data_IF_053655088447
#
_entry.id   IF_053655088447
#
_cell.length_a   1.000
_cell.length_b   1.000
_cell.length_c   1.000
_cell.angle_alpha   90.00
_cell.angle_beta   90.00
_cell.angle_gamma   90.00
#
_symmetry.space_group_name_H-M   'P 1'
#
loop_
_entity.id
_entity.type
_entity.pdbx_description
1 polymer ?
#
# COMPACT_ATOMS: atom_id res chain seq x y z
N UNK A 1 -12.96 -77.29 -11.49
CA UNK A 1 -11.92 -78.24 -11.75
C UNK A 1 -12.33 -78.13 -13.50
N UNK A 2 -10.77 -78.25 -13.60
CA UNK A 2 -9.97 -78.40 -14.87
C UNK A 2 -10.45 -77.14 -15.85
N UNK A 3 -9.02 -76.56 -16.42
CA UNK A 3 -8.53 -76.47 -17.86
C UNK A 3 -8.06 -77.88 -18.16
N UNK A 4 -7.26 -77.53 -19.22
CA UNK A 4 -6.93 -76.92 -20.72
C UNK A 4 -7.20 -77.60 -22.06
N UNK A 5 -6.91 -77.42 -23.11
CA UNK A 5 -5.85 -77.01 -23.72
C UNK A 5 -6.37 -75.82 -24.80
N UNK A 6 -5.44 -75.22 -25.75
CA UNK A 6 -4.33 -75.19 -26.25
C UNK A 6 -3.97 -75.87 -27.53
N UNK A 7 -3.70 -74.89 -28.55
CA UNK A 7 -2.71 -75.01 -29.24
C UNK A 7 -2.58 -73.65 -30.70
N UNK A 8 -1.87 -72.84 -31.07
CA UNK A 8 -0.26 -72.87 -31.16
C UNK A 8 0.05 -71.26 -32.43
N UNK A 9 1.11 -70.61 -31.58
CA UNK A 9 2.35 -70.75 -31.67
C UNK A 9 2.06 -70.30 -33.59
N UNK A 10 3.22 -69.36 -34.32
CA UNK A 10 3.69 -68.41 -34.37
C UNK A 10 3.40 -66.79 -34.48
N UNK A 11 4.09 -65.75 -35.15
CA UNK A 11 5.88 -65.79 -35.08
C UNK A 11 6.05 -63.94 -34.62
N UNK A 12 7.00 -63.42 -34.51
CA UNK A 12 7.21 -62.52 -34.56
C UNK A 12 7.70 -60.93 -35.50
N UNK A 13 6.94 -60.21 -35.59
CA UNK A 13 7.33 -58.85 -35.76
C UNK A 13 6.93 -57.32 -34.83
N UNK A 14 8.37 -56.75 -35.43
CA UNK A 14 8.82 -55.66 -34.54
C UNK A 14 8.22 -54.09 -34.72
N UNK A 15 7.49 -53.29 -34.36
CA UNK A 15 6.65 -52.27 -34.66
C UNK A 15 6.53 -50.81 -33.89
N UNK A 16 7.42 -49.57 -33.69
CA UNK A 16 7.13 -48.74 -32.58
C UNK A 16 5.72 -47.69 -32.55
N UNK A 17 5.58 -47.62 -31.31
CA UNK A 17 4.52 -46.57 -30.72
C UNK A 17 4.85 -45.15 -30.96
N UNK A 18 3.91 -44.63 -31.96
CA UNK A 18 4.45 -43.17 -31.47
C UNK A 18 3.66 -42.11 -31.10
N UNK A 19 4.10 -41.72 -30.04
CA UNK A 19 3.81 -40.60 -29.26
C UNK A 19 4.66 -39.41 -30.11
N UNK A 20 2.95 -38.06 -30.05
CA UNK A 20 3.67 -36.78 -30.30
C UNK A 20 4.26 -36.21 -29.55
N UNK A 21 5.41 -35.66 -29.66
CA UNK A 21 5.89 -34.64 -28.96
C UNK A 21 6.29 -33.22 -29.54
N UNK A 22 5.50 -31.94 -29.79
CA UNK A 22 6.16 -31.17 -30.49
C UNK A 22 7.59 -30.51 -29.62
N UNK A 23 8.29 -30.21 -30.86
CA UNK A 23 9.41 -29.69 -30.43
C UNK A 23 9.45 -28.11 -30.23
N UNK A 24 9.97 -27.01 -29.42
CA UNK A 24 10.45 -26.21 -30.05
C UNK A 24 11.89 -25.65 -30.06
N UNK A 25 12.81 -25.28 -31.23
CA UNK A 25 14.28 -26.06 -31.20
C UNK A 25 15.18 -24.25 -30.18
N UNK A 26 15.76 -24.62 -29.64
CA UNK A 26 17.11 -23.62 -29.26
C UNK A 26 18.29 -23.56 -30.89
N UNK A 27 17.41 -22.13 -31.00
CA UNK A 27 18.52 -21.63 -32.07
C UNK A 27 19.49 -20.41 -31.51
N UNK A 28 21.26 -21.19 -30.68
CA UNK A 28 21.81 -20.49 -30.55
C UNK A 28 22.71 -20.09 -31.67
N UNK A 29 22.64 -18.46 -31.36
CA UNK A 29 23.70 -18.21 -32.94
C UNK A 29 24.84 -16.95 -32.08
N UNK A 30 25.55 -17.41 -31.58
CA UNK A 30 27.01 -16.54 -30.91
C UNK A 30 27.80 -15.79 -32.24
N UNK A 31 27.38 -14.58 -32.26
CA UNK A 31 28.71 -13.69 -32.93
C UNK A 31 28.90 -12.58 -32.20
N UNK A 32 30.35 -13.02 -31.87
CA UNK A 32 31.55 -12.00 -31.35
C UNK A 32 31.39 -10.90 -32.18
N UNK A 33 31.24 -9.10 -31.51
CA UNK A 33 31.61 -8.41 -31.90
C UNK A 33 31.28 -7.15 -30.90
N UNK A 34 32.42 -7.20 -30.69
CA UNK A 34 32.83 -5.74 -29.36
C UNK A 34 33.12 -4.87 -29.95
N UNK A 35 31.86 -4.01 -29.74
CA UNK A 35 31.95 -2.45 -29.33
C UNK A 35 31.53 -2.29 -27.84
N UNK A 36 32.44 -1.84 -27.38
CA UNK A 36 31.84 -1.77 -25.68
C UNK A 36 30.82 -0.25 -25.54
N UNK A 37 30.03 -1.01 -25.37
CA UNK A 37 28.66 0.09 -24.48
C UNK A 37 29.89 0.59 -23.02
N UNK A 38 29.79 1.75 -22.94
CA UNK A 38 30.55 2.49 -21.58
C UNK A 38 29.61 1.44 -20.72
N UNK A 39 30.58 0.67 -19.49
CA UNK A 39 29.97 -0.06 -18.27
C UNK A 39 30.26 2.02 -17.70
N UNK A 40 28.66 2.30 -17.54
CA UNK A 40 28.54 3.60 -16.65
C UNK A 40 29.30 3.11 -14.83
N UNK A 41 30.66 3.14 -14.82
CA UNK A 41 30.98 3.60 -13.08
C UNK A 41 30.21 4.52 -12.89
N UNK A 42 29.40 5.23 -13.16
CA UNK A 42 28.74 6.27 -12.63
C UNK A 42 28.32 5.92 -11.23
N UNK A 43 28.33 6.94 -9.84
CA UNK A 43 27.51 6.55 -8.82
C UNK A 43 25.77 6.94 -9.40
N UNK A 44 25.01 5.74 -8.84
CA UNK A 44 23.68 5.70 -8.94
C UNK A 44 23.49 6.86 -8.86
N UNK A 45 22.33 7.79 -9.41
CA UNK A 45 22.33 9.59 -8.85
C UNK A 45 21.36 9.78 -7.55
N UNK A 46 21.40 9.59 -6.21
CA UNK A 46 20.29 9.96 -5.60
C UNK A 46 19.18 10.90 -6.20
N UNK A 47 18.31 10.18 -6.43
CA UNK A 47 16.56 10.91 -6.88
C UNK A 47 16.71 12.52 -6.32
N UNK A 48 16.33 12.66 -7.05
CA UNK A 48 15.93 14.14 -6.34
C UNK A 48 14.53 14.33 -5.31
N UNK A 49 14.62 15.57 -4.48
CA UNK A 49 13.68 15.42 -3.53
C UNK A 49 11.97 16.09 -4.11
N UNK A 50 11.36 15.15 -4.09
CA UNK A 50 9.89 14.84 -4.60
C UNK A 50 9.15 16.36 -3.51
N UNK A 51 9.59 17.31 -3.43
CA UNK A 51 9.20 18.26 -2.70
C UNK A 51 7.68 18.88 -3.42
N UNK A 52 6.79 18.70 -2.17
CA UNK A 52 5.46 19.23 -2.56
C UNK A 52 5.02 21.08 -2.50
N UNK A 53 4.13 21.28 -2.36
CA UNK A 53 3.50 22.45 -2.11
C UNK A 53 3.62 22.42 -0.31
N UNK A 54 3.71 23.31 0.50
CA UNK A 54 3.87 23.25 1.78
C UNK A 54 2.35 23.99 1.76
N UNK A 55 1.52 23.36 3.49
CA UNK A 55 0.21 23.85 4.07
C UNK A 55 0.74 24.11 5.00
N UNK A 56 -0.10 25.50 5.04
CA UNK A 56 0.24 26.11 6.65
C UNK A 56 -0.38 25.69 7.61
N UNK A 57 -0.11 25.29 8.94
CA UNK A 57 -0.57 24.34 10.15
C UNK A 57 -1.94 24.84 10.39
N UNK A 58 -2.26 26.11 10.54
CA UNK A 58 -3.79 26.76 10.91
C UNK A 58 -4.41 26.24 9.30
N UNK A 59 -4.14 25.68 8.58
CA UNK A 59 -5.45 25.64 7.50
C UNK A 59 -6.60 24.45 7.84
N UNK A 60 -7.79 24.99 8.20
CA UNK A 60 -8.87 23.60 7.82
C UNK A 60 -8.68 23.32 7.12
N UNK A 61 -8.37 21.43 6.84
CA UNK A 61 -8.38 20.02 5.92
C UNK A 61 -10.00 20.45 5.69
N UNK A 62 -10.36 20.56 4.24
CA UNK A 62 -11.72 20.08 3.34
C UNK A 62 -11.65 19.32 2.04
N UNK A 63 -10.71 19.23 1.46
CA UNK A 63 -10.39 17.96 1.01
C UNK A 63 -9.08 17.20 0.53
N UNK A 64 -9.23 15.95 0.98
CA UNK A 64 -7.67 15.55 0.79
C UNK A 64 -8.02 13.94 0.01
N UNK A 65 -7.35 13.80 -0.69
CA UNK A 65 -6.88 12.85 -1.53
C UNK A 65 -6.21 11.69 -0.74
N UNK A 66 -6.25 10.55 -1.18
CA UNK A 66 -5.14 9.33 -1.14
C UNK A 66 -5.24 8.47 -2.30
N UNK A 67 -4.21 7.21 -2.04
CA UNK A 67 -4.10 6.09 -3.13
C UNK A 67 -2.48 5.50 -2.30
N UNK A 68 -2.50 4.21 -3.26
CA UNK A 68 -1.10 3.67 -2.88
C UNK A 68 -1.10 2.48 -4.82
N UNK A 69 0.18 1.71 -4.41
CA UNK A 69 0.31 1.36 -6.02
C UNK A 69 0.45 1.85 -7.15
N UNK A 70 1.49 2.42 -6.94
CA UNK A 70 1.66 3.19 -8.64
C UNK A 70 3.20 2.92 -9.26
N UNK A 71 2.65 2.41 -10.83
CA UNK A 71 3.95 1.84 -11.19
C UNK A 71 4.40 2.92 -12.37
N UNK A 72 5.30 3.43 -12.66
CA UNK A 72 5.71 4.76 -13.05
C UNK A 72 6.37 4.03 -14.80
N UNK A 73 6.61 3.06 -15.08
CA UNK A 73 7.10 2.11 -16.23
C UNK A 73 5.62 1.92 -16.76
N UNK A 74 3.93 2.24 -16.24
CA UNK A 74 3.11 1.80 -17.07
C UNK A 74 2.52 2.85 -18.22
N UNK A 75 3.48 4.09 -18.06
CA UNK A 75 2.89 5.07 -19.03
C UNK A 75 1.66 5.96 -18.60
N UNK A 76 0.75 5.71 -17.39
CA UNK A 76 -0.66 5.71 -17.40
C UNK A 76 -0.67 7.10 -16.04
N UNK A 77 0.16 8.34 -15.99
CA UNK A 77 0.17 9.32 -15.38
C UNK A 77 -1.30 10.08 -15.21
N UNK A 78 -2.39 9.93 -15.72
CA UNK A 78 -3.57 10.47 -16.04
C UNK A 78 -4.59 10.39 -14.57
N UNK A 79 -4.16 9.37 -13.68
CA UNK A 79 -4.52 9.41 -12.59
C UNK A 79 -4.41 10.59 -11.49
N UNK A 80 -2.85 11.28 -11.98
CA UNK A 80 -2.44 12.09 -10.87
C UNK A 80 -2.75 13.85 -11.78
N UNK A 81 -3.43 13.96 -12.86
CA UNK A 81 -4.82 14.81 -13.44
C UNK A 81 -5.96 14.74 -12.57
N UNK A 82 -6.55 13.85 -12.84
CA UNK A 82 -7.92 13.42 -11.61
C UNK A 82 -7.73 13.72 -10.59
N UNK A 83 -6.08 13.53 -9.99
CA UNK A 83 -5.87 13.91 -8.73
C UNK A 83 -6.31 15.48 -8.22
N UNK A 84 -5.14 16.02 -9.36
CA UNK A 84 -5.39 17.71 -9.20
C UNK A 84 -6.77 18.21 -9.74
N UNK A 85 -7.31 17.93 -10.33
CA UNK A 85 -8.71 17.92 -10.87
C UNK A 85 -9.97 18.49 -9.53
N UNK A 86 -9.44 17.56 -8.77
CA UNK A 86 -10.59 17.63 -7.27
C UNK A 86 -10.31 18.15 -6.33
N UNK A 87 -8.96 19.20 -6.65
CA UNK A 87 -7.95 20.37 -5.84
C UNK A 87 -7.86 20.10 -4.18
N UNK A 88 -6.97 18.61 -3.75
CA UNK A 88 -6.81 18.21 -2.91
C UNK A 88 -5.95 19.26 -1.85
N UNK A 89 -6.24 19.64 -0.78
CA UNK A 89 -4.83 19.95 -0.36
C UNK A 89 -3.83 19.40 0.60
N UNK A 90 -4.13 18.40 0.62
CA UNK A 90 -3.40 17.32 1.22
C UNK A 90 -3.66 15.86 -0.23
N UNK A 91 -2.47 15.27 -0.37
CA UNK A 91 -2.55 13.93 -0.93
C UNK A 91 -1.75 13.13 0.13
N UNK A 92 -2.47 12.29 0.37
CA UNK A 92 -1.94 10.87 1.46
C UNK A 92 -1.47 9.66 0.28
N UNK A 93 -0.19 9.34 0.21
CA UNK A 93 -0.22 8.03 -0.43
C UNK A 93 0.62 6.87 0.37
N UNK A 94 -0.19 5.95 0.89
CA UNK A 94 -0.36 5.22 1.73
C UNK A 94 0.60 3.99 1.34
N UNK A 95 1.59 4.03 0.04
CA UNK A 95 2.42 2.57 -0.05
C UNK A 95 2.45 2.35 -1.35
N UNK A 96 3.11 1.68 -1.71
CA UNK A 96 3.64 1.27 -3.18
C UNK A 96 3.83 2.69 -3.93
N UNK A 97 4.32 3.86 -3.55
CA UNK A 97 4.49 5.10 -4.42
C UNK A 97 5.29 4.68 -5.50
N UNK A 98 6.36 3.58 -5.60
CA UNK A 98 6.69 3.19 -6.92
C UNK A 98 7.40 1.45 -6.84
N UNK A 99 6.55 1.12 -7.95
CA UNK A 99 7.41 -0.24 -8.47
C UNK A 99 8.85 0.02 -9.16
N UNK A 100 9.64 -1.11 -8.97
CA UNK A 100 10.73 -1.23 -9.84
C UNK A 100 10.45 -2.02 -10.57
N UNK A 101 11.07 -1.87 -12.08
CA UNK A 101 11.17 -2.45 -13.40
C UNK A 101 11.63 -4.15 -13.35
N UNK A 102 12.86 -4.35 -12.20
CA UNK A 102 12.98 -5.36 -11.85
C UNK A 102 13.66 -5.32 -10.33
N UNK A 103 12.86 -5.94 -9.81
CA UNK A 103 12.72 -6.42 -7.79
C UNK A 103 14.19 -7.22 -7.79
N UNK A 104 15.66 -6.52 -8.16
CA UNK A 104 16.87 -7.26 -7.85
C UNK A 104 17.27 -6.90 -5.94
N UNK A 105 16.71 -6.03 -5.17
CA UNK A 105 17.31 -6.08 -3.81
C UNK A 105 18.40 -5.93 -3.36
N UNK A 106 19.42 -5.40 -4.48
CA UNK A 106 21.07 -5.59 -4.06
C UNK A 106 21.29 -4.21 -3.54
N UNK A 107 22.54 -4.66 -2.87
CA UNK A 107 23.10 -3.05 -2.25
C UNK A 107 23.19 -1.95 -3.27
N UNK A 108 23.06 -0.83 -2.74
CA UNK A 108 22.48 0.50 -3.50
C UNK A 108 21.61 0.99 -4.33
N UNK A 109 20.40 -0.33 -4.20
CA UNK A 109 18.89 -0.05 -4.30
C UNK A 109 18.54 0.47 -5.58
N UNK A 110 19.40 0.57 -6.62
CA UNK A 110 19.48 0.66 -8.36
C UNK A 110 18.26 0.89 -8.90
N UNK A 111 17.49 -0.48 -8.73
CA UNK A 111 15.89 -0.30 -9.37
C UNK A 111 14.80 0.36 -8.69
N UNK A 112 14.99 0.55 -7.61
CA UNK A 112 14.39 1.37 -6.47
C UNK A 112 15.06 2.97 -6.74
N UNK A 113 16.04 3.53 -7.25
CA UNK A 113 16.12 4.81 -7.50
C UNK A 113 15.93 5.15 -8.83
N UNK A 114 15.75 4.05 -9.03
CA UNK A 114 15.49 4.15 -11.01
C UNK A 114 13.79 4.75 -10.78
N UNK A 115 13.24 4.04 -10.21
CA UNK A 115 11.58 3.97 -10.02
C UNK A 115 11.18 5.61 -9.55
N UNK A 116 12.10 5.52 -8.37
CA UNK A 116 12.07 7.17 -8.16
C UNK A 116 12.03 8.32 -8.88
N UNK A 117 13.25 8.40 -9.82
CA UNK A 117 13.98 9.13 -10.71
C UNK A 117 12.69 9.13 -11.75
N UNK A 118 12.01 7.86 -12.45
CA UNK A 118 10.84 7.94 -13.19
C UNK A 118 10.00 9.01 -12.79
N UNK A 119 9.25 8.38 -11.55
CA UNK A 119 8.52 9.22 -10.68
C UNK A 119 8.14 10.43 -10.51
N UNK A 120 9.55 11.06 -9.65
CA UNK A 120 10.22 12.31 -10.49
C UNK A 120 9.56 13.07 -11.65
N UNK A 121 10.00 12.50 -13.09
CA UNK A 121 10.52 12.60 -14.23
C UNK A 121 8.93 13.21 -14.91
N UNK A 122 8.03 12.32 -14.16
CA UNK A 122 6.15 12.53 -14.81
C UNK A 122 5.93 14.24 -14.97
N UNK A 123 5.48 14.55 -15.97
CA UNK A 123 4.81 16.40 -15.86
C UNK A 123 3.85 16.27 -15.33
N UNK A 124 2.90 15.81 -15.28
CA UNK A 124 1.84 15.01 -14.39
C UNK A 124 1.55 15.31 -12.79
N UNK A 125 2.66 14.20 -12.64
CA UNK A 125 3.03 14.30 -10.92
C UNK A 125 3.77 15.22 -10.52
N UNK A 126 4.64 16.39 -11.51
CA UNK A 126 5.32 17.20 -10.62
C UNK A 126 4.36 18.57 -10.49
N UNK A 127 3.45 18.66 -11.55
CA UNK A 127 2.49 19.38 -11.92
C UNK A 127 1.51 19.89 -10.65
N UNK A 128 0.88 18.31 -9.94
CA UNK A 128 0.34 18.00 -8.78
C UNK A 128 0.88 18.89 -7.48
N UNK A 129 2.51 18.51 -7.30
CA UNK A 129 3.30 18.53 -6.29
C UNK A 129 3.99 19.75 -6.02
N UNK A 130 3.48 20.98 -7.34
CA UNK A 130 3.13 22.08 -7.19
C UNK A 130 1.96 23.12 -6.60
N UNK A 131 1.16 22.25 -6.18
CA UNK A 131 -0.24 22.42 -5.86
C UNK A 131 -0.68 22.57 -4.35
N UNK A 132 -0.56 20.77 -4.35
CA UNK A 132 -0.74 20.05 -3.57
C UNK A 132 0.07 19.71 -2.81
N UNK A 133 0.17 19.27 -1.13
CA UNK A 133 1.01 18.60 -0.06
C UNK A 133 1.04 17.71 -0.03
N UNK A 134 2.26 16.52 -0.13
CA UNK A 134 1.78 15.31 -0.37
C UNK A 134 2.78 14.79 0.91
N UNK A 135 2.01 13.71 1.63
CA UNK A 135 2.90 13.37 2.44
C UNK A 135 2.69 11.40 2.38
N UNK A 136 3.79 10.79 2.44
CA UNK A 136 4.03 9.08 1.72
C UNK A 136 4.45 8.50 3.46
N UNK A 137 3.96 7.35 3.68
CA UNK A 137 4.80 6.22 4.17
C UNK A 137 4.53 5.56 2.92
N UNK A 138 5.42 4.17 2.86
CA UNK A 138 6.03 3.26 2.42
C UNK A 138 4.63 2.04 2.33
N UNK A 139 4.79 0.92 1.27
CA UNK A 139 4.87 -0.41 1.64
C UNK A 139 6.07 -1.04 1.00
N UNK A 140 6.30 -2.48 0.59
CA UNK A 140 7.04 -3.01 0.36
C UNK A 140 8.15 -2.74 -0.97
N UNK A 141 7.14 -2.29 -1.86
CA UNK A 141 8.41 -2.12 -3.79
C UNK A 141 8.98 -0.75 -2.69
N UNK A 142 8.03 0.23 -2.38
CA UNK A 142 9.07 1.52 -1.59
C UNK A 142 10.18 1.03 -0.43
N UNK A 143 10.08 -0.04 0.22
CA UNK A 143 10.91 -0.57 1.05
C UNK A 143 12.12 -1.24 0.27
N UNK A 144 11.86 -2.15 -0.96
CA UNK A 144 12.95 -2.45 -2.01
C UNK A 144 12.86 -4.34 -2.16
N UNK A 145 11.93 -4.98 -1.42
CA UNK A 145 11.41 -6.22 -1.89
C UNK A 145 10.39 -6.96 -0.86
N UNK A 146 9.41 -7.10 -2.22
CA UNK A 146 8.05 -7.63 -1.76
C UNK A 146 8.14 -8.29 -0.47
N UNK A 147 6.83 -8.15 0.12
CA UNK A 147 6.79 -9.25 1.22
C UNK A 147 7.47 -8.96 2.52
N UNK A 148 8.76 -8.31 2.73
CA UNK A 148 9.98 -7.81 3.30
C UNK A 148 9.58 -6.96 4.44
N UNK A 149 9.89 -7.56 5.61
CA UNK A 149 9.75 -6.84 6.83
C UNK A 149 11.48 -6.82 7.14
N UNK A 150 11.56 -6.63 8.62
CA UNK A 150 12.55 -6.75 9.71
C UNK A 150 14.24 -7.01 9.48
N UNK A 151 14.04 -8.43 8.32
CA UNK A 151 15.15 -9.19 7.74
C UNK A 151 15.40 -8.37 6.89
N UNK A 152 15.36 -7.58 6.04
CA UNK A 152 15.58 -7.35 4.93
C UNK A 152 17.07 -6.42 4.94
N UNK A 153 17.57 -7.07 4.28
CA UNK A 153 19.19 -6.90 4.23
C UNK A 153 19.81 -5.02 4.37
N UNK A 154 19.01 -4.57 3.16
CA UNK A 154 19.32 -2.94 2.77
C UNK A 154 18.00 -2.27 3.69
N UNK A 155 17.16 -2.72 4.45
CA UNK A 155 16.29 -2.00 5.51
C UNK A 155 16.88 -0.03 5.40
N UNK A 156 17.92 -0.34 6.07
CA UNK A 156 18.28 0.75 6.49
C UNK A 156 19.13 1.83 5.09
N UNK A 157 19.11 1.77 4.40
CA UNK A 157 19.69 2.23 2.89
C UNK A 157 17.98 2.67 2.22
N UNK A 158 17.08 1.60 1.87
CA UNK A 158 15.83 2.08 1.70
C UNK A 158 14.94 3.09 2.64
N UNK A 159 15.17 3.30 3.70
CA UNK A 159 14.88 4.45 5.30
C UNK A 159 15.50 5.46 4.43
N UNK A 160 16.65 5.65 4.26
CA UNK A 160 17.50 6.78 3.78
C UNK A 160 17.45 7.04 2.39
N UNK A 161 17.34 6.39 1.82
CA UNK A 161 16.29 6.80 -0.02
C UNK A 161 15.36 7.32 0.52
N UNK A 162 14.38 6.89 1.29
CA UNK A 162 12.94 7.50 1.03
C UNK A 162 12.82 8.47 1.94
N UNK A 163 13.60 8.49 2.83
CA UNK A 163 14.14 10.26 3.80
C UNK A 163 14.09 11.25 2.40
N UNK A 164 15.40 10.81 1.89
CA UNK A 164 15.73 11.72 0.67
C UNK A 164 14.68 12.02 -0.60
N UNK A 165 13.86 11.01 -0.66
CA UNK A 165 13.25 11.17 -1.97
C UNK A 165 11.70 12.30 -1.48
N UNK A 166 11.58 11.77 -0.25
CA UNK A 166 10.18 12.24 0.23
C UNK A 166 10.50 13.04 2.01
N UNK A 167 10.54 14.46 1.11
CA UNK A 167 10.80 15.53 2.27
C UNK A 167 10.03 15.80 3.32
N UNK A 168 9.69 14.94 4.58
CA UNK A 168 8.36 15.62 5.33
C UNK A 168 9.18 17.28 6.32
N UNK A 169 8.21 17.48 7.21
CA UNK A 169 8.43 18.52 8.02
C UNK A 169 9.16 18.37 8.84
N UNK A 170 10.70 19.26 9.26
CA UNK A 170 10.97 19.07 10.35
C UNK A 170 9.90 18.74 11.79
N UNK A 171 10.47 18.04 13.03
CA UNK A 171 9.29 17.30 13.78
C UNK A 171 8.05 16.81 13.36
N UNK A 172 8.13 16.17 12.42
CA UNK A 172 7.00 15.28 11.84
C UNK A 172 7.30 13.83 12.03
N UNK A 173 8.51 13.54 11.67
CA UNK A 173 9.36 12.11 11.88
C UNK A 173 9.35 11.84 13.69
N UNK A 174 9.15 10.79 13.80
CA UNK A 174 9.61 10.07 14.43
C UNK A 174 11.25 10.49 15.50
N UNK A 175 11.29 10.30 16.50
CA UNK A 175 12.22 10.99 17.41
C UNK A 175 13.18 9.62 17.65
N UNK A 176 13.29 8.77 17.20
CA UNK A 176 14.18 7.58 17.29
C UNK A 176 14.99 7.22 16.32
N UNK A 177 14.67 7.62 14.72
CA UNK A 177 15.45 7.46 14.02
C UNK A 177 15.42 5.62 13.16
N UNK A 178 14.58 4.93 13.47
CA UNK A 178 14.47 3.90 12.68
C UNK A 178 12.73 4.02 12.18
N UNK A 179 12.84 3.21 11.13
CA UNK A 179 11.36 3.29 10.56
C UNK A 179 10.52 4.34 9.60
N UNK A 180 9.37 4.46 8.72
CA UNK A 180 8.96 5.56 8.46
C UNK A 180 7.35 6.20 8.84
N UNK A 181 7.39 6.58 10.00
CA UNK A 181 6.16 6.68 10.53
C UNK A 181 6.57 8.43 10.77
N UNK A 182 4.92 9.09 11.23
CA UNK A 182 5.26 10.49 11.33
C UNK A 182 4.22 10.70 11.76
N UNK A 183 3.75 11.97 12.69
CA UNK A 183 2.45 12.84 12.97
C UNK A 183 2.56 14.30 12.44
N UNK A 184 1.11 14.74 12.00
CA UNK A 184 0.68 15.69 11.40
C UNK A 184 -0.18 16.48 12.01
N UNK A 185 -0.20 18.00 11.94
CA UNK A 185 -1.72 18.48 12.71
C UNK A 185 -1.93 19.39 12.28
N UNK A 186 -3.27 19.57 11.62
CA UNK A 186 -3.30 21.02 10.95
C UNK A 186 -4.54 21.50 11.17
N UNK A 187 -5.28 22.74 11.35
CA UNK A 187 -6.59 23.27 11.44
C UNK A 187 -6.47 24.14 12.79
N UNK A 188 -7.29 24.88 13.20
CA UNK A 188 -8.00 24.88 14.68
C UNK A 188 -8.49 24.02 15.09
N UNK A 189 -8.11 24.36 16.69
CA UNK A 189 -9.84 24.12 17.75
C UNK A 189 -10.69 23.46 16.67
N UNK A 190 -11.56 22.63 16.78
CA UNK A 190 -12.79 22.46 16.33
C UNK A 190 -12.58 22.14 14.70
N UNK A 191 -11.78 22.32 14.10
CA UNK A 191 -11.65 21.88 12.94
C UNK A 191 -10.11 21.28 12.82
N UNK A 192 -9.63 20.43 13.78
CA UNK A 192 -8.03 20.21 14.01
C UNK A 192 -8.47 18.78 13.34
N UNK A 193 -7.59 18.47 12.27
CA UNK A 193 -7.09 17.10 11.75
C UNK A 193 -5.88 16.38 12.20
N UNK A 194 -5.43 15.39 12.54
CA UNK A 194 -4.15 14.49 12.92
C UNK A 194 -4.12 13.41 12.19
N UNK A 195 -3.05 13.86 11.06
CA UNK A 195 -2.52 12.52 10.23
C UNK A 195 -2.00 11.98 11.10
N UNK A 196 -1.86 10.36 11.50
CA UNK A 196 -1.09 9.75 12.17
C UNK A 196 -0.41 8.68 10.52
N UNK A 197 0.97 8.30 10.47
CA UNK A 197 1.61 7.70 8.72
C UNK A 197 1.99 6.22 10.08
N UNK A 198 1.69 5.08 9.97
CA UNK A 198 2.22 4.32 10.32
C UNK A 198 3.19 3.21 9.04
N UNK A 199 4.03 2.63 9.72
CA UNK A 199 5.17 1.52 9.06
C UNK A 199 5.02 0.54 8.76
N UNK A 200 4.52 -0.53 8.38
CA UNK A 200 4.24 -1.83 8.33
C UNK A 200 5.29 -2.68 7.70
N UNK A 201 6.33 -2.00 7.74
CA UNK A 201 7.15 -3.10 7.24
C UNK A 201 8.58 -3.05 7.85
N UNK A 202 9.44 -1.81 8.26
CA UNK A 202 10.75 -1.83 9.58
C UNK A 202 10.62 -2.99 10.34
N UNK A 203 9.94 -3.21 11.18
CA UNK A 203 9.69 -3.75 12.70
C UNK A 203 8.76 -4.83 12.14
N UNK A 204 8.22 -5.23 11.15
CA UNK A 204 7.41 -6.70 11.05
C UNK A 204 8.03 -7.39 11.10
N UNK A 205 8.33 -8.93 11.94
CA UNK A 205 8.43 -9.86 11.24
C UNK A 205 8.09 -10.55 10.70
N UNK A 206 8.75 -11.89 10.23
CA UNK A 206 8.24 -12.56 9.13
C UNK A 206 6.62 -13.22 9.70
N UNK A 207 5.76 -13.12 8.63
CA UNK A 207 4.51 -13.29 8.85
C UNK A 207 4.53 -15.06 9.29
N UNK A 208 3.49 -15.35 10.68
CA UNK A 208 3.20 -16.02 10.78
C UNK A 208 2.41 -17.16 9.91
N UNK A 209 2.68 -18.57 9.96
CA UNK A 209 1.43 -19.94 9.64
C UNK A 209 0.24 -19.25 9.87
N UNK A 210 -0.49 -19.71 9.13
CA UNK A 210 -2.02 -20.03 9.70
C UNK A 210 -2.48 -20.65 10.75
N UNK A 211 -1.64 -21.56 11.10
CA UNK A 211 -1.87 -22.67 12.23
C UNK A 211 -0.80 -21.58 13.34
N UNK A 212 -0.18 -20.55 13.26
CA UNK A 212 0.44 -19.82 14.08
C UNK A 212 -0.13 -18.68 14.83
N UNK A 213 -0.67 -17.93 13.84
CA UNK A 213 -0.91 -16.54 13.85
C UNK A 213 -1.96 -16.02 15.57
N UNK A 214 -2.60 -17.04 15.73
CA UNK A 214 -3.80 -16.85 16.50
C UNK A 214 -2.76 -16.99 18.30
N UNK A 215 -1.41 -17.41 18.20
CA UNK A 215 -0.59 -17.64 19.36
C UNK A 215 1.09 -17.37 18.45
N UNK A 216 0.99 -16.41 17.95
CA UNK A 216 2.05 -16.09 17.67
C UNK A 216 2.30 -14.83 18.45
N UNK A 217 4.00 -14.59 18.78
CA UNK A 217 4.56 -12.98 19.28
C UNK A 217 5.45 -12.07 18.47
N UNK A 218 4.87 -12.47 16.95
CA UNK A 218 5.33 -11.99 15.63
C UNK A 218 4.82 -10.30 16.01
N UNK A 219 5.81 -8.83 15.70
CA UNK A 219 4.99 -7.85 15.62
C UNK A 219 5.12 -6.91 14.21
N UNK A 220 4.31 -6.65 14.37
CA UNK A 220 4.18 -5.64 13.16
C UNK A 220 4.84 -4.11 13.27
N UNK A 221 4.60 -3.72 14.11
CA UNK A 221 5.12 -2.52 14.24
C UNK A 221 6.32 -2.24 15.36
N UNK A 222 6.53 -3.00 15.65
CA UNK A 222 7.22 -2.54 16.93
C UNK A 222 7.40 -2.53 18.44
N UNK A 223 7.87 -2.46 19.20
CA UNK A 223 7.66 -1.95 20.64
C UNK A 223 7.67 -0.02 20.62
N UNK A 224 8.73 0.35 19.90
CA UNK A 224 8.98 1.30 19.60
C UNK A 224 7.75 2.49 19.13
N UNK A 225 7.42 1.91 17.92
CA UNK A 225 6.17 2.39 17.39
C UNK A 225 4.90 2.65 17.92
N UNK A 226 4.93 1.25 18.68
CA UNK A 226 3.63 1.26 19.38
C UNK A 226 3.53 2.19 20.94
N UNK A 227 4.92 2.51 21.67
CA UNK A 227 4.46 3.68 22.42
C UNK A 227 4.52 4.89 22.00
N UNK A 228 4.98 5.35 20.58
CA UNK A 228 4.67 6.51 20.22
C UNK A 228 3.08 6.87 19.53
N UNK A 229 2.35 5.68 18.77
CA UNK A 229 1.75 5.59 18.65
C UNK A 229 0.52 5.55 19.82
N UNK A 230 1.03 4.95 20.63
CA UNK A 230 0.34 5.33 22.23
C UNK A 230 -0.52 6.84 22.77
N UNK A 231 0.71 7.28 22.34
CA UNK A 231 1.05 8.68 22.94
C UNK A 231 0.88 9.89 22.23
N UNK A 232 1.10 9.61 20.81
CA UNK A 232 0.01 10.54 19.14
C UNK A 232 -1.71 10.43 19.53
N UNK A 233 -2.15 9.04 19.73
CA UNK A 233 -3.38 8.85 20.11
C UNK A 233 -3.81 9.45 21.33
N UNK A 234 -3.08 10.07 22.38
CA UNK A 234 -3.61 11.39 23.05
C UNK A 234 -3.20 12.56 22.96
N UNK A 235 -2.96 13.04 21.72
CA UNK A 235 -2.96 14.09 21.28
C UNK A 235 -4.90 14.77 20.83
N UNK A 236 -4.86 15.94 21.10
CA UNK A 236 -6.28 16.44 20.75
C UNK A 236 -6.58 16.84 19.31
N UNK A 237 -7.37 16.33 18.74
CA UNK A 237 -8.17 16.10 17.22
C UNK A 237 -9.25 16.33 17.51
N UNK A 238 -9.94 17.08 16.03
CA UNK A 238 -11.41 16.59 16.42
C UNK A 238 -11.83 15.80 15.08
N UNK A 239 -11.06 15.73 14.19
CA UNK A 239 -10.42 14.30 13.15
C UNK A 239 -9.18 13.66 13.44
N UNK A 240 -9.28 12.11 13.27
CA UNK A 240 -7.68 11.80 13.14
C UNK A 240 -7.99 10.79 11.91
N UNK A 241 -7.13 10.61 11.13
CA UNK A 241 -6.64 9.80 10.24
C UNK A 241 -5.63 9.16 10.41
N UNK A 242 -5.56 7.42 10.64
CA UNK A 242 -5.11 6.24 10.63
C UNK A 242 -4.15 5.73 9.28
N UNK A 243 -3.42 6.30 8.59
CA UNK A 243 -2.24 5.56 7.57
C UNK A 243 -2.21 4.54 7.95
N UNK A 244 -2.88 3.34 7.65
CA UNK A 244 -1.82 2.41 7.10
C UNK A 244 -1.19 1.91 5.53
N UNK A 245 -0.26 0.92 5.44
CA UNK A 245 -0.07 0.80 4.41
C UNK A 245 -1.01 -0.01 3.78
N UNK A 246 -0.94 -1.54 5.05
CA UNK A 246 -1.68 -2.51 4.34
C UNK A 246 -2.84 -2.86 5.27
N UNK A 247 -4.22 -2.92 4.75
CA UNK A 247 -5.76 -3.28 5.35
C UNK A 247 -5.72 -3.49 7.24
N UNK A 248 -6.48 -3.01 7.85
CA UNK A 248 -6.55 -2.84 9.11
C UNK A 248 -7.75 -3.53 9.69
N UNK A 249 -8.90 -3.30 8.93
CA UNK A 249 -10.25 -4.01 9.18
C UNK A 249 -10.86 -5.13 8.61
N UNK A 250 -9.83 -5.46 6.94
CA UNK A 250 -10.11 -6.71 7.09
C UNK A 250 -9.97 -8.24 7.46
N UNK A 251 -10.82 -8.86 6.99
CA UNK A 251 -11.04 -10.22 7.78
C UNK A 251 -10.48 -11.50 7.09
N UNK A 252 -9.65 -10.79 5.78
CA UNK A 252 -8.94 -11.90 4.86
C UNK A 252 -7.79 -12.45 4.72
N UNK A 253 -8.05 -13.83 5.16
CA UNK A 253 -6.49 -14.48 5.62
C UNK A 253 -5.94 -14.83 4.36
N UNK A 254 -5.78 -14.18 3.23
CA UNK A 254 -4.53 -14.17 2.05
C UNK A 254 -3.93 -12.38 1.68
N UNK A 255 -3.00 -12.42 1.22
CA UNK A 255 -2.61 -10.88 1.06
C UNK A 255 -2.17 -10.29 2.55
N UNK A 256 -1.02 -9.69 2.23
CA UNK A 256 -0.57 -8.97 3.66
C UNK A 256 -1.87 -8.05 4.33
N UNK A 257 -2.15 -8.05 5.55
CA UNK A 257 -3.08 -7.42 6.28
C UNK A 257 -3.10 -7.79 7.47
N UNK A 258 -3.64 -6.43 8.09
CA UNK A 258 -3.54 -6.89 10.08
C UNK A 258 -4.07 -8.54 10.69
N UNK A 259 -5.17 -8.79 10.08
CA UNK A 259 -5.62 -10.14 10.32
C UNK A 259 -4.60 -11.13 10.15
N UNK A 260 -3.77 -11.62 9.78
CA UNK A 260 -2.21 -12.29 9.43
C UNK A 260 -1.84 -12.27 11.29
N UNK A 261 -1.73 -10.97 11.81
CA UNK A 261 -0.99 -10.59 13.00
C UNK A 261 -2.48 -10.60 14.21
N UNK A 262 -3.08 -11.46 14.12
CA UNK A 262 -4.37 -11.40 15.19
C UNK A 262 -3.64 -10.51 16.61
N UNK A 263 -3.21 -10.18 17.07
CA UNK A 263 -2.88 -9.89 18.51
C UNK A 263 -2.39 -8.88 18.31
N UNK A 264 -1.56 -8.05 17.01
CA UNK A 264 -1.05 -6.42 16.77
C UNK A 264 -2.53 -6.02 16.73
N UNK A 265 -3.07 -6.53 15.90
CA UNK A 265 -4.42 -6.25 15.66
C UNK A 265 -5.56 -6.02 16.67
N UNK A 266 -5.16 -6.57 17.52
CA UNK A 266 -6.55 -6.29 18.71
C UNK A 266 -5.51 -5.52 19.67
N UNK A 267 -4.42 -5.39 19.58
CA UNK A 267 -3.51 -3.93 20.19
C UNK A 267 -3.92 -2.91 19.41
N UNK A 268 -3.92 -2.81 18.15
CA UNK A 268 -4.17 -1.32 17.66
C UNK A 268 -5.19 -0.66 17.85
N UNK A 269 -6.65 -1.78 17.79
CA UNK A 269 -7.98 -1.81 18.02
C UNK A 269 -8.42 -1.03 19.15
N UNK A 270 -7.64 -1.85 20.36
CA UNK A 270 -7.70 -1.56 21.83
C UNK A 270 -6.96 0.00 22.12
N UNK A 271 -6.21 0.12 21.43
CA UNK A 271 -5.50 1.59 21.64
C UNK A 271 -6.81 2.81 21.05
N UNK A 272 -6.78 2.43 19.65
CA UNK A 272 -7.85 3.31 18.88
C UNK A 272 -9.29 3.27 19.72
N UNK A 273 -9.88 2.59 20.75
CA UNK A 273 -11.14 2.52 21.35
C UNK A 273 -10.62 3.51 22.63
N UNK A 274 -9.09 3.42 23.23
CA UNK A 274 -8.76 4.26 23.91
C UNK A 274 -7.92 5.79 23.81
N UNK A 275 -7.94 6.24 22.20
CA UNK A 275 -7.75 7.43 21.69
C UNK A 275 -8.19 8.65 22.70
N UNK A 276 -7.64 9.62 22.45
CA UNK A 276 -8.27 11.03 23.08
C UNK A 276 -9.21 11.22 21.91
N UNK A 277 -10.47 11.83 22.28
CA UNK A 277 -11.52 12.16 22.14
C UNK A 277 -12.12 12.49 20.23
N UNK A 278 -11.87 12.29 19.68
CA UNK A 278 -12.13 12.57 18.12
C UNK A 278 -12.74 11.39 17.25
N UNK A 279 -13.30 11.90 15.68
CA UNK A 279 -13.84 10.80 15.11
C UNK A 279 -12.91 10.14 14.24
N UNK A 280 -12.96 9.04 13.75
CA UNK A 280 -11.28 8.19 13.24
C UNK A 280 -11.72 7.98 11.85
N UNK A 281 -11.16 8.41 10.54
CA UNK A 281 -11.24 7.22 9.40
C UNK A 281 -9.87 6.79 9.25
N UNK A 282 -9.84 5.11 8.65
CA UNK A 282 -8.77 4.47 8.69
C UNK A 282 -8.34 4.72 7.13
N UNK A 283 -7.43 4.42 6.52
CA UNK A 283 -7.21 4.84 4.93
C UNK A 283 -5.51 3.83 4.91
N UNK A 284 -5.65 2.94 3.76
CA UNK A 284 -4.48 2.16 3.44
C UNK A 284 -4.93 1.92 1.88
N UNK A 285 -3.82 0.64 1.25
CA UNK A 285 -3.34 0.20 0.11
C UNK A 285 -3.61 -1.37 -0.26
N UNK A 286 -2.27 -1.42 -0.34
CA UNK A 286 -1.50 -3.08 -1.22
C UNK A 286 -2.39 -3.74 -1.85
N UNK A 287 -3.80 -3.68 -1.70
CA UNK A 287 -4.54 -4.85 -2.21
C UNK A 287 -5.05 -4.61 -3.62
N UNK A 288 -4.43 -3.78 -4.92
CA UNK A 288 -4.59 -3.44 -6.30
C UNK A 288 -6.15 -3.70 -6.60
N UNK A 289 -7.54 -3.41 -5.68
CA UNK A 289 -8.41 -2.82 -5.81
C UNK A 289 -9.08 -1.90 -4.29
N UNK A 290 -10.12 -1.31 -4.84
CA UNK A 290 -10.44 -0.66 -3.72
C UNK A 290 -11.38 -0.70 -3.31
N UNK A 291 -11.56 -0.58 -1.56
CA UNK A 291 -13.11 -0.76 -0.54
C UNK A 291 -13.26 0.26 0.18
N UNK A 292 -14.65 0.01 0.71
CA UNK A 292 -14.92 0.16 2.23
C UNK A 292 -15.11 -0.78 3.15
N UNK A 293 -14.22 -0.92 3.57
CA UNK A 293 -14.27 -1.74 5.07
C UNK A 293 -15.19 -1.26 6.50
N UNK A 294 -15.61 -2.12 7.12
CA UNK A 294 -16.66 -1.72 8.03
C UNK A 294 -16.73 -2.51 9.32
N UNK A 295 -15.96 -2.59 10.65
CA UNK A 295 -16.33 -2.68 11.72
C UNK A 295 -16.91 -1.99 12.56
N UNK A 296 -17.78 -2.80 13.63
CA UNK A 296 -18.35 -2.40 14.60
C UNK A 296 -17.31 -2.64 15.98
N UNK A 297 -17.29 -1.48 16.51
CA UNK A 297 -16.73 -1.59 18.09
C UNK A 297 -18.05 -0.90 18.98
N UNK A 298 -17.57 -0.91 20.31
CA UNK A 298 -18.63 -1.08 20.92
C UNK A 298 -19.27 0.24 21.54
N UNK A 299 -18.64 1.55 20.81
CA UNK A 299 -19.02 2.79 20.56
C UNK A 299 -19.50 3.34 19.68
N UNK A 300 -19.06 3.02 18.17
CA UNK A 300 -19.00 3.52 17.09
C UNK A 300 -18.57 2.44 15.94
N UNK A 301 -18.87 2.25 15.00
CA UNK A 301 -18.77 1.90 13.82
C UNK A 301 -16.95 2.21 13.29
N UNK A 302 -16.13 1.30 13.10
CA UNK A 302 -14.56 1.99 12.82
C UNK A 302 -15.31 1.90 11.01
N UNK A 303 -14.64 2.78 10.89
CA UNK A 303 -14.39 2.82 9.14
C UNK A 303 -13.23 2.94 8.32
N UNK A 304 -12.48 2.29 7.19
CA UNK A 304 -11.60 2.04 6.49
C UNK A 304 -11.86 2.32 4.84
N UNK A 305 -11.07 3.60 4.38
CA UNK A 305 -11.34 3.64 3.19
C UNK A 305 -9.80 3.16 2.41
N UNK A 306 -10.22 1.80 1.97
CA UNK A 306 -9.02 1.76 1.24
C UNK A 306 -8.56 1.79 0.07
N UNK A 307 -7.86 2.71 -0.90
CA UNK A 307 -7.70 3.16 -2.22
C UNK A 307 -6.03 2.28 -2.96
N UNK A 308 -6.54 1.17 -3.44
CA UNK A 308 -5.20 0.53 -4.33
C UNK A 308 -6.11 0.61 -5.58
N UNK A 309 -5.52 -0.04 -6.63
CA UNK A 309 -4.25 1.02 -7.06
C UNK A 309 -4.62 1.77 -8.05
N UNK A 310 -3.44 2.71 -7.80
CA UNK A 310 -3.58 4.39 -8.58
C UNK A 310 -3.19 3.85 -10.59
N UNK A 311 -2.61 2.99 -10.58
CA UNK A 311 -2.28 2.89 -12.07
C UNK A 311 -1.97 1.40 -12.21
N UNK A 312 -2.09 0.19 -11.20
CA UNK A 312 -1.69 -1.24 -11.14
C UNK A 312 -3.24 -2.21 -10.70
N UNK A 313 -3.94 -2.21 -11.84
CA UNK A 313 -5.26 -2.93 -11.18
C UNK A 313 -5.10 -4.38 -11.19
N UNK A 314 -5.71 -5.19 -9.79
CA UNK A 314 -5.77 -6.45 -10.41
C UNK A 314 -6.10 -6.86 -12.08
N UNK A 315 -5.56 -7.69 -12.25
CA UNK A 315 -5.86 -8.43 -13.75
C UNK A 315 -6.85 -9.23 -13.63
N UNK A 316 -7.59 -9.28 -15.00
CA UNK A 316 -9.06 -10.55 -14.51
C UNK A 316 -8.57 -11.74 -13.96
N UNK A 317 -7.90 -12.03 -15.03
CA UNK A 317 -6.89 -14.18 -14.86
C UNK A 317 -6.79 -14.01 -13.36
N UNK A 318 -6.34 -12.98 -12.52
CA UNK A 318 -5.64 -13.18 -10.85
C UNK A 318 -7.32 -12.90 -10.35
N UNK A 319 -8.10 -12.28 -10.73
CA UNK A 319 -9.27 -11.78 -9.29
C UNK A 319 -9.93 -13.39 -8.79
N UNK A 320 -9.98 -14.33 -9.81
CA UNK A 320 -10.61 -15.57 -9.19
C UNK A 320 -9.81 -16.08 -8.09
N UNK A 321 -8.40 -15.74 -7.85
CA UNK A 321 -7.65 -16.08 -6.76
C UNK A 321 -7.44 -15.39 -5.57
N UNK A 322 -8.33 -14.34 -5.45
CA UNK A 322 -8.30 -13.25 -4.10
C UNK A 322 -9.50 -14.01 -3.39
N UNK A 323 -9.46 -14.25 -1.89
CA UNK A 323 -10.45 -13.97 -1.45
C UNK A 323 -11.21 -12.51 -1.23
N UNK A 324 -12.18 -12.23 -2.11
CA UNK A 324 -13.03 -11.17 -2.51
C UNK A 324 -14.06 -11.38 -1.05
N UNK A 325 -14.27 -12.25 -1.01
CA UNK A 325 -15.45 -12.42 0.54
C UNK A 325 -14.81 -12.26 1.68
N UNK A 326 -14.62 -10.65 1.65
CA UNK A 326 -14.28 -10.06 3.33
C UNK A 326 -15.44 -9.49 4.04
N UNK A 327 -15.81 -9.66 5.72
CA UNK A 327 -16.89 -9.93 6.09
C UNK A 327 -17.22 -8.39 6.28
N UNK A 328 -16.16 -7.66 6.75
CA UNK A 328 -15.70 -5.99 6.81
C UNK A 328 -16.56 -5.53 5.39
N UNK A 329 -16.02 -6.14 4.35
CA UNK A 329 -16.53 -5.17 3.14
C UNK A 329 -17.92 -4.44 2.71
N UNK A 330 -18.06 -3.29 2.68
CA UNK A 330 -19.54 -2.69 2.11
C UNK A 330 -19.91 -2.17 0.43
N UNK A 331 -20.18 -3.06 0.10
CA UNK A 331 -20.99 -2.51 -1.57
C UNK A 331 -19.19 -3.57 -2.29
N UNK A 332 -19.42 -3.23 -3.17
CA UNK A 332 -18.75 -3.77 -4.53
C UNK A 332 -17.22 -3.38 -4.12
N UNK A 333 -16.22 -4.21 -4.78
CA UNK A 333 -14.81 -4.23 -4.47
C UNK A 333 -14.46 -3.24 -6.24
N UNK A 334 -13.43 -2.59 -6.12
CA UNK A 334 -13.38 -1.75 -7.26
C UNK A 334 -12.20 -1.95 -7.92
N UNK A 335 -12.26 -2.97 -8.89
CA UNK A 335 -11.10 -3.44 -9.33
C UNK A 335 -10.31 -2.50 -11.10
N UNK A 336 -11.00 -1.29 -10.83
CA UNK A 336 -10.59 -0.29 -11.36
C UNK A 336 -8.92 0.56 -11.22
N UNK A 337 -8.45 1.26 -11.69
CA UNK A 337 -7.85 1.97 -11.05
C UNK A 337 -8.41 3.18 -10.88
N UNK A 338 -7.65 3.60 -9.53
CA UNK A 338 -8.35 4.44 -8.40
C UNK A 338 -7.96 5.16 -7.58
N UNK A 339 -8.36 6.48 -7.28
CA UNK A 339 -7.47 7.01 -5.61
C UNK A 339 -9.23 7.65 -4.78
N UNK A 340 -9.11 7.70 -3.41
CA UNK A 340 -9.45 7.88 -2.86
C UNK A 340 -9.55 9.40 -2.33
N UNK A 341 -10.87 9.69 -2.06
CA UNK A 341 -11.20 11.38 -1.76
C UNK A 341 -12.12 11.48 -0.08
N UNK A 342 -11.24 12.36 0.43
CA UNK A 342 -12.22 12.45 1.81
C UNK A 342 -12.62 14.16 1.41
N UNK A 343 -14.23 14.42 1.10
CA UNK A 343 -14.66 15.70 1.37
C UNK A 343 -15.32 15.96 3.11
N UNK A 344 -14.81 16.77 3.47
CA UNK A 344 -14.72 17.24 4.93
C UNK A 344 -16.04 18.33 5.37
N UNK A 345 -17.18 18.22 5.61
CA UNK A 345 -17.90 19.49 6.19
C UNK A 345 -17.85 18.87 7.55
N UNK A 346 -17.44 20.46 7.95
CA UNK A 346 -16.86 20.72 9.73
C UNK A 346 -18.25 20.89 10.00
N UNK A 347 -19.00 21.63 9.46
CA UNK A 347 -20.70 21.82 9.89
C UNK A 347 -21.53 21.23 10.15
N UNK A 348 -21.37 20.13 9.49
CA UNK A 348 -22.19 18.84 9.89
C UNK A 348 -21.68 17.95 10.33
N UNK A 349 -20.32 18.02 10.80
CA UNK A 349 -19.43 16.59 11.72
C UNK A 349 -19.22 15.85 10.62
N UNK A 350 -19.22 15.50 9.00
CA UNK A 350 -19.55 14.62 8.09
C UNK A 350 -18.37 14.70 7.06
N UNK A 351 -17.96 13.18 6.55
CA UNK A 351 -17.14 13.46 5.70
C UNK A 351 -17.92 12.51 4.44
N UNK A 352 -17.84 12.96 3.42
CA UNK A 352 -18.10 12.31 2.02
C UNK A 352 -16.54 11.63 1.71
N UNK A 353 -16.74 9.99 1.49
CA UNK A 353 -15.84 9.23 1.63
C UNK A 353 -15.94 8.80 -0.14
N UNK A 354 -15.48 8.89 -0.98
CA UNK A 354 -15.14 8.21 -2.33
C UNK A 354 -13.80 7.70 -2.67
N UNK A 355 -14.10 6.55 -3.82
CA UNK A 355 -13.54 6.00 -4.70
C UNK A 355 -13.76 6.48 -5.78
N UNK A 356 -13.02 6.99 -6.46
CA UNK A 356 -12.70 7.32 -8.01
C UNK A 356 -11.74 6.85 -8.90
N UNK A 357 -12.01 6.90 -10.33
CA UNK A 357 -11.49 6.21 -11.43
C UNK A 357 -10.06 6.93 -11.72
N UNK A 358 -9.22 6.82 -12.26
CA UNK A 358 -7.90 7.18 -12.93
C UNK A 358 -8.74 8.62 -14.10
N UNK A 359 -9.96 8.54 -14.43
CA UNK A 359 -10.59 9.37 -15.22
C UNK A 359 -11.15 10.48 -14.55
N UNK A 360 -11.18 10.14 -13.09
CA UNK A 360 -12.37 11.36 -12.14
C UNK A 360 -13.60 10.98 -11.73
N UNK A 361 -13.97 9.79 -13.04
CA UNK A 361 -15.24 9.10 -12.14
C UNK A 361 -15.62 8.81 -10.87
N UNK A 362 -16.59 9.40 -10.47
CA UNK A 362 -17.31 8.44 -9.40
C UNK A 362 -17.31 6.83 -9.50
N UNK A 363 -16.71 5.71 -8.55
CA UNK A 363 -16.73 4.68 -8.72
C UNK A 363 -17.41 4.26 -7.14
N UNK A 364 -17.58 4.63 -6.15
CA UNK A 364 -18.22 4.67 -4.80
C UNK A 364 -18.10 5.38 -4.07
N UNK A 365 -19.02 5.51 -3.15
CA UNK A 365 -19.23 6.76 -2.09
C UNK A 365 -20.12 6.33 -0.95
N UNK A 366 -19.52 6.65 0.54
CA UNK A 366 -19.86 6.40 1.74
C UNK A 366 -20.18 8.12 2.18
N UNK A 367 -21.21 8.31 2.99
CA UNK A 367 -21.39 9.33 4.15
C UNK A 367 -20.36 9.00 5.16
N UNK A 368 -20.07 9.51 5.95
CA UNK A 368 -19.64 8.91 7.57
C UNK A 368 -19.32 10.14 8.34
N UNK A 369 -20.22 9.86 9.50
CA UNK A 369 -20.42 11.23 10.54
C UNK A 369 -18.73 10.62 11.02
N UNK A 370 -18.27 11.70 11.88
CA UNK A 370 -17.64 12.07 12.70
C UNK A 370 -17.56 12.94 13.98
N UNK A 371 -18.91 12.90 13.85
CA UNK A 371 -19.68 13.29 15.24
C UNK A 371 -19.37 12.29 16.70
N UNK A 372 -19.20 12.47 17.28
CA UNK A 372 -19.63 11.88 18.83
C UNK A 372 -20.25 12.40 19.80
N UNK A 373 -21.25 11.90 19.96
CA UNK A 373 -22.50 12.26 20.54
C UNK A 373 -21.68 13.01 21.99
N UNK A 374 -22.19 13.78 22.02
CA UNK A 374 -21.20 15.08 23.70
C UNK A 374 -22.37 14.32 24.54
N UNK A 375 -22.55 12.95 25.40
CA UNK A 375 -23.23 12.81 26.31
C UNK A 375 -22.55 13.64 27.57
N UNK A 376 -23.47 14.48 27.59
CA UNK A 376 -23.59 14.99 29.37
C UNK A 376 -22.57 15.48 30.20
#
# INVERSE_FOLDING_TARGET
>A
MRWPPRNSMWLVSTGRLSRIKRLVAICLVALLSACGSPRLTGETPSPLPLRSQALPQATPLTRIALGSCYAPQLEQAQVWNAIAAVEPQLLLLTGDNVYQSEERAEPGLRELRDAYAMLASEAEFAALRRRTTILATWDDHDYGLNDAGAEFPQRRESEALFESVWPIPEGAWRADGEGIYSELIWGPVGRRVQVLMLDSRSFRDSWPSKEQAGSSDATLLGETQWQWLQQRLQMPADLRLLVSSIPVLSERQEGENWARMPAERARLLDLLARRADSGLVILSGDTHFGAVLEREADDETLVELLSSSLNLPITEDARPQLELNDAARRGDAIFAANFGLLEINWDKQAILASLRGDDGALLLQRQLSFARDAND
#
